data_IF_871751170110
#
_entry.id   IF_871751170110
#
_cell.length_a   1.000
_cell.length_b   1.000
_cell.length_c   1.000
_cell.angle_alpha   90.00
_cell.angle_beta   90.00
_cell.angle_gamma   90.00
#
_symmetry.space_group_name_H-M   'P 1'
#
loop_
_entity.id
_entity.type
_entity.pdbx_description
1 polymer ?
#
# COMPACT_ATOMS: atom_id res chain seq x y z
N UNK A 1 10.38 -9.15 -0.20
CA UNK A 1 9.51 -8.36 -0.33
C UNK A 1 8.55 -9.38 -1.30
N UNK A 2 7.15 -9.22 -0.44
CA UNK A 2 5.83 -10.06 -1.16
C UNK A 2 4.99 -9.04 -1.71
N UNK A 3 4.85 -8.91 -2.87
CA UNK A 3 3.36 -8.29 -3.53
C UNK A 3 2.18 -8.83 -3.34
N UNK A 4 1.34 -8.33 -2.67
CA UNK A 4 -0.44 -9.02 -2.49
C UNK A 4 -1.17 -7.84 -3.24
N UNK A 5 -1.69 -8.56 -4.42
CA UNK A 5 -2.76 -8.28 -5.20
C UNK A 5 -3.99 -8.61 -4.51
N UNK A 6 -4.91 -7.96 -4.48
CA UNK A 6 -6.51 -7.50 -3.42
C UNK A 6 -7.43 -7.51 -4.67
N UNK A 7 -8.44 -7.83 -4.43
CA UNK A 7 -10.04 -7.46 -4.75
C UNK A 7 -10.41 -6.05 -3.85
N UNK A 8 -10.39 -4.90 -4.11
CA UNK A 8 -10.65 -4.05 -2.75
C UNK A 8 -11.92 -4.23 -2.04
N UNK A 9 -11.63 -3.81 -0.98
CA UNK A 9 -13.41 -4.36 -0.51
C UNK A 9 -12.96 -5.44 0.45
N UNK A 10 -12.47 -6.42 0.23
CA UNK A 10 -12.53 -7.68 0.69
C UNK A 10 -12.37 -7.42 2.46
N UNK A 11 -13.39 -7.93 3.04
CA UNK A 11 -13.24 -7.72 4.62
C UNK A 11 -12.20 -8.32 5.67
N UNK A 12 -11.91 -9.67 4.57
CA UNK A 12 -11.04 -10.18 5.35
C UNK A 12 -9.31 -9.70 5.12
N UNK A 13 -9.08 -8.93 4.14
CA UNK A 13 -7.51 -8.48 3.44
C UNK A 13 -6.96 -8.00 4.94
N UNK A 14 -7.15 -7.62 5.98
CA UNK A 14 -6.61 -6.95 6.96
C UNK A 14 -5.78 -7.99 8.03
N UNK A 15 -6.83 -9.15 8.15
CA UNK A 15 -6.42 -10.30 8.93
C UNK A 15 -5.87 -11.48 7.92
N UNK A 16 -5.68 -11.37 6.70
CA UNK A 16 -4.59 -12.14 5.70
C UNK A 16 -3.33 -11.23 6.07
N UNK A 17 -3.51 -10.28 5.52
CA UNK A 17 -2.18 -9.38 6.13
C UNK A 17 -1.33 -9.27 7.20
N UNK A 18 -2.15 -9.52 8.04
CA UNK A 18 -1.77 -9.58 9.64
C UNK A 18 -0.95 -11.32 9.60
N UNK A 19 -1.76 -12.23 9.26
CA UNK A 19 -0.94 -13.63 8.86
C UNK A 19 0.10 -13.66 8.10
N UNK A 20 0.10 -13.08 7.14
CA UNK A 20 1.45 -13.14 6.12
C UNK A 20 2.59 -12.25 6.81
N UNK A 21 2.23 -10.80 7.50
CA UNK A 21 3.38 -9.96 8.36
C UNK A 21 3.76 -11.29 9.26
N UNK A 22 3.07 -11.75 9.61
CA UNK A 22 3.69 -12.63 11.10
C UNK A 22 4.38 -14.12 10.59
N UNK A 23 4.17 -14.69 9.04
CA UNK A 23 4.88 -15.61 8.89
C UNK A 23 6.11 -15.01 8.12
N UNK A 24 6.14 -14.16 7.55
CA UNK A 24 7.56 -13.51 6.86
C UNK A 24 8.39 -12.90 7.92
N UNK A 25 8.02 -12.99 8.90
CA UNK A 25 8.42 -11.46 10.01
C UNK A 25 8.87 -10.19 9.41
N UNK A 26 7.64 -9.71 8.54
CA UNK A 26 7.64 -8.26 7.89
C UNK A 26 7.83 -7.73 9.05
N UNK A 27 9.15 -6.36 8.76
CA UNK A 27 8.79 -5.00 9.24
C UNK A 27 9.02 -4.04 8.58
N UNK A 28 7.81 -4.11 7.21
CA UNK A 28 7.73 -2.74 6.49
C UNK A 28 6.34 -3.48 5.74
N UNK A 29 5.22 -1.65 5.41
CA UNK A 29 4.29 -2.77 4.77
C UNK A 29 3.78 -1.47 4.27
N UNK A 30 3.42 -2.11 2.59
CA UNK A 30 2.87 -1.03 1.85
C UNK A 30 1.84 -0.88 1.50
N UNK A 31 1.25 0.50 1.24
CA UNK A 31 -0.27 0.52 0.47
C UNK A 31 -0.29 1.53 -0.75
N UNK A 32 -1.22 0.88 -1.40
CA UNK A 32 -1.85 1.41 -2.56
C UNK A 32 -2.71 2.77 -2.22
N UNK A 33 -2.42 3.79 -1.28
CA UNK A 33 -2.73 5.17 -0.61
C UNK A 33 -2.02 6.19 -1.06
N UNK A 34 -3.05 6.94 -1.36
CA UNK A 34 -2.17 8.36 -2.02
C UNK A 34 -1.37 8.63 -0.63
N UNK A 35 0.14 9.29 -0.75
CA UNK A 35 1.05 9.67 0.07
C UNK A 35 0.64 10.92 0.55
N UNK A 36 0.08 11.76 -0.99
CA UNK A 36 -0.63 13.13 -0.51
C UNK A 36 -1.31 13.58 0.54
N UNK A 37 -2.23 12.75 0.77
CA UNK A 37 -3.32 12.81 1.48
C UNK A 37 -3.10 12.00 2.75
N UNK A 38 -2.88 10.85 2.46
CA UNK A 38 -2.86 9.54 4.03
C UNK A 38 -1.82 10.01 4.80
N UNK A 39 -0.30 10.16 3.86
CA UNK A 39 0.89 10.21 5.18
C UNK A 39 0.99 10.75 6.18
N UNK A 40 0.51 12.22 6.57
CA UNK A 40 0.60 12.76 7.76
C UNK A 40 -0.59 12.11 8.79
N UNK A 41 -1.91 10.98 8.07
CA UNK A 41 -2.50 10.36 9.19
C UNK A 41 -2.06 8.98 9.43
N UNK A 42 -1.02 8.32 8.59
CA UNK A 42 -0.35 6.84 8.80
C UNK A 42 0.18 7.33 9.66
N UNK A 43 1.48 8.32 9.45
CA UNK A 43 3.06 8.52 10.36
C UNK A 43 2.48 8.90 11.43
N UNK A 44 1.60 9.31 11.69
CA UNK A 44 0.87 9.90 13.21
C UNK A 44 0.76 8.50 14.07
N UNK A 45 0.39 7.83 13.60
CA UNK A 45 -0.48 6.43 13.82
C UNK A 45 1.03 5.41 14.09
N UNK A 46 2.01 5.16 13.35
CA UNK A 46 3.18 4.83 13.06
C UNK A 46 4.13 5.16 14.33
N UNK A 47 3.68 6.36 14.55
CA UNK A 47 5.08 6.86 16.07
C UNK A 47 4.09 6.56 17.63
N UNK A 48 3.23 5.73 17.29
CA UNK A 48 2.33 5.32 18.83
C UNK A 48 1.24 6.37 19.18
N UNK A 49 0.79 7.39 17.95
CA UNK A 49 -0.04 7.97 17.78
C UNK A 49 -1.80 6.70 18.00
N UNK A 50 -2.52 7.96 18.17
CA UNK A 50 -4.18 6.96 17.90
C UNK A 50 -4.90 7.72 16.42
N UNK A 51 -5.58 7.09 16.17
CA UNK A 51 -5.99 7.89 15.18
C UNK A 51 -6.73 8.78 15.17
N UNK A 52 -6.21 9.90 14.75
CA UNK A 52 -6.62 11.00 14.79
C UNK A 52 -8.23 11.74 14.21
N UNK A 53 -9.46 11.64 14.63
CA UNK A 53 -10.51 11.54 14.04
C UNK A 53 -11.17 13.35 13.22
N UNK A 54 -9.87 13.66 14.06
CA UNK A 54 -10.54 15.55 13.44
C UNK A 54 -9.16 15.50 12.34
N UNK A 55 -8.36 14.79 12.68
CA UNK A 55 -7.58 15.23 10.91
C UNK A 55 -7.95 14.38 9.85
N UNK A 56 -8.74 13.13 10.21
CA UNK A 56 -9.63 12.82 9.50
C UNK A 56 -10.70 13.71 8.62
N UNK A 57 -11.81 13.80 9.55
CA UNK A 57 -12.67 14.87 9.76
C UNK A 57 -11.82 15.92 8.56
N UNK A 58 -11.13 16.65 8.79
CA UNK A 58 -10.17 17.76 8.15
C UNK A 58 -9.99 17.72 6.91
N UNK A 59 -10.08 16.16 5.93
CA UNK A 59 -9.97 16.07 4.96
C UNK A 59 -11.04 16.48 3.89
N UNK A 60 -10.69 17.06 2.64
CA UNK A 60 -12.25 17.48 1.59
C UNK A 60 -12.72 16.16 1.60
N UNK A 61 -13.91 16.57 1.06
CA UNK A 61 -15.33 15.55 0.24
C UNK A 61 -15.03 14.83 -0.40
N UNK A 62 -13.83 15.24 -1.57
CA UNK A 62 -13.15 14.13 -2.60
C UNK A 62 -11.90 13.32 -1.98
N UNK A 63 -11.46 13.38 -0.65
CA UNK A 63 -10.44 12.60 -0.50
C UNK A 63 -10.39 11.35 -0.94
N UNK A 64 -9.50 10.83 -1.02
CA UNK A 64 -9.35 9.33 -1.26
C UNK A 64 -10.23 8.04 -0.26
N UNK A 65 -9.30 9.21 0.96
CA UNK A 65 -10.33 8.17 2.60
C UNK A 65 -11.57 7.54 1.91
N UNK A 66 -12.65 8.89 1.40
CA UNK A 66 -14.00 9.06 1.63
C UNK A 66 -14.39 8.09 -0.22
N UNK A 67 -13.71 7.48 -0.63
CA UNK A 67 -13.61 7.01 -1.97
C UNK A 67 -14.62 5.86 -2.08
N UNK A 68 -14.86 4.69 -1.34
CA UNK A 68 -15.43 3.90 -0.79
C UNK A 68 -15.36 2.82 -1.50
N UNK A 69 -14.38 2.61 -2.15
CA UNK A 69 -13.94 1.37 -3.09
C UNK A 69 -13.13 0.37 -1.91
N UNK A 70 -12.94 0.74 -0.82
CA UNK A 70 -12.03 -0.31 0.38
C UNK A 70 -10.93 -0.83 0.00
N UNK A 71 -10.45 0.42 -0.30
CA UNK A 71 -9.03 0.44 -0.23
C UNK A 71 -8.43 0.48 0.95
N UNK A 72 -9.17 1.91 1.76
CA UNK A 72 -8.72 2.69 3.33
C UNK A 72 -10.34 2.26 4.02
N UNK A 73 -9.96 1.05 5.25
CA UNK A 73 -10.94 0.83 6.21
C UNK A 73 -10.34 0.80 7.38
N UNK A 74 -11.34 1.02 8.15
CA UNK A 74 -10.79 0.38 9.55
C UNK A 74 -10.21 -0.46 9.80
N UNK A 75 -9.96 -1.59 9.54
CA UNK A 75 -9.67 -2.67 9.78
C UNK A 75 -8.01 -2.95 9.43
N UNK A 76 -7.74 -1.96 7.88
CA UNK A 76 -6.54 -1.37 7.82
C UNK A 76 -5.43 -0.59 8.92
N UNK A 77 -6.65 0.35 9.74
CA UNK A 77 -5.92 1.14 10.58
C UNK A 77 -5.64 0.26 12.24
N UNK A 78 -6.51 -1.04 12.37
CA UNK A 78 -6.69 -1.50 13.39
C UNK A 78 -5.26 -2.84 13.49
N UNK A 79 -4.91 -3.18 11.74
CA UNK A 79 -3.98 -3.81 11.36
C UNK A 79 -2.66 -3.18 11.62
N UNK A 80 -2.54 -1.81 11.28
CA UNK A 80 -1.29 -0.95 11.28
C UNK A 80 -0.89 -1.16 12.92
N UNK A 81 -2.25 -0.74 13.56
CA UNK A 81 -1.89 -0.74 15.30
C UNK A 81 -1.50 -2.04 15.87
N UNK A 82 -1.94 -2.92 15.16
CA UNK A 82 -2.05 -4.21 15.78
C UNK A 82 -0.19 -4.57 15.73
N UNK A 83 0.17 -4.40 14.07
CA UNK A 83 1.59 -4.52 13.69
C UNK A 83 2.69 -3.38 14.51
N UNK A 84 2.19 -2.63 15.16
CA UNK A 84 3.17 -2.00 15.96
C UNK A 84 3.22 -1.84 17.52
N UNK A 85 1.99 -2.83 17.78
CA UNK A 85 1.89 -3.00 19.84
C UNK A 85 2.02 -4.49 19.57
N UNK A 86 2.67 -5.11 18.58
CA UNK A 86 3.23 -6.61 18.05
C UNK A 86 4.67 -6.35 18.07
N UNK A 87 5.29 -4.84 17.84
CA UNK A 87 6.71 -4.66 17.76
C UNK A 87 7.39 -4.85 15.70
N UNK A 88 6.55 -5.16 15.17
CA UNK A 88 6.61 -5.77 13.77
C UNK A 88 6.49 -4.55 12.42
N UNK A 89 6.42 -3.32 13.33
CA UNK A 89 6.07 -2.07 11.98
C UNK A 89 6.92 -1.22 12.72
N UNK A 90 8.06 -1.60 12.05
CA UNK A 90 9.19 -0.13 11.58
C UNK A 90 8.92 0.86 10.30
N UNK A 91 8.17 0.60 9.29
CA UNK A 91 8.05 1.34 8.35
C UNK A 91 6.48 1.11 7.93
N UNK A 92 5.69 2.07 7.15
CA UNK A 92 4.52 2.27 6.23
C UNK A 92 5.39 2.74 5.34
N UNK A 93 4.25 2.37 4.06
CA UNK A 93 4.97 3.08 2.73
C UNK A 93 3.87 3.64 1.58
N UNK A 94 3.61 4.31 1.78
CA UNK A 94 2.29 5.26 1.19
C UNK A 94 3.18 5.19 -0.45
N UNK A 95 2.33 4.64 -1.45
CA UNK A 95 3.10 4.47 -2.23
C UNK A 95 2.47 5.15 -3.86
N UNK A 96 1.29 5.45 -3.57
CA UNK A 96 0.38 5.89 -4.77
C UNK A 96 -0.05 7.16 -4.96
N UNK A 97 -0.39 8.44 -5.68
CA UNK A 97 -0.40 9.84 -5.73
C UNK A 97 -1.81 9.68 -6.25
N UNK A 98 -2.02 11.06 -5.53
CA UNK A 98 -3.64 11.37 -6.39
C UNK A 98 -3.69 11.49 -7.68
N UNK A 99 -4.80 11.08 -8.76
CA UNK A 99 -4.47 11.66 -10.04
C UNK A 99 -4.75 13.15 -10.38
N UNK A 100 -3.99 12.89 -11.14
CA UNK A 100 -3.93 14.22 -12.00
C UNK A 100 -5.42 14.76 -12.46
N UNK A 101 -5.39 16.38 -12.48
CA UNK A 101 -7.19 16.99 -13.54
C UNK A 101 -6.38 17.62 -14.42
N UNK A 102 -5.70 17.49 -16.02
CA UNK A 102 -6.27 15.93 -16.28
C UNK A 102 -5.41 14.55 -16.66
N UNK A 103 -6.48 13.95 -16.59
CA UNK A 103 -6.29 12.10 -15.72
C UNK A 103 -4.80 12.32 -17.13
N UNK A 104 -3.56 11.17 -16.88
CA UNK A 104 -2.99 11.17 -18.34
C UNK A 104 -3.09 10.17 -19.27
N UNK A 105 -3.14 10.18 -20.49
CA UNK A 105 -4.15 9.65 -21.15
C UNK A 105 -2.74 8.37 -21.45
N UNK A 106 -1.88 7.88 -20.65
CA UNK A 106 -1.28 6.68 -20.42
C UNK A 106 -1.30 5.95 -18.48
N UNK A 107 -2.36 5.13 -18.41
CA UNK A 107 -2.63 4.17 -17.66
C UNK A 107 -0.33 4.02 -17.01
N UNK A 108 0.03 3.64 -17.76
CA UNK A 108 0.83 3.32 -16.81
C UNK A 108 1.90 3.84 -16.59
N UNK A 109 1.96 5.39 -16.90
CA UNK A 109 2.18 6.52 -16.17
C UNK A 109 2.40 5.91 -13.96
N UNK A 110 1.02 6.23 -14.05
CA UNK A 110 0.90 5.79 -12.59
C UNK A 110 1.68 4.48 -11.67
N UNK A 111 1.61 3.48 -12.57
CA UNK A 111 2.53 2.25 -12.26
C UNK A 111 3.88 2.45 -12.32
N UNK A 112 4.30 2.63 -13.06
CA UNK A 112 5.46 3.52 -13.04
C UNK A 112 5.93 4.19 -12.02
N UNK A 113 5.07 5.38 -11.69
CA UNK A 113 5.49 6.01 -10.26
C UNK A 113 5.06 5.39 -9.05
N UNK A 114 4.17 4.68 -8.87
CA UNK A 114 4.01 3.82 -7.78
C UNK A 114 5.24 3.22 -7.62
N UNK A 115 5.59 2.29 -8.29
CA UNK A 115 7.16 1.13 -8.46
C UNK A 115 8.04 2.48 -7.92
N UNK A 116 8.63 3.62 -8.63
CA UNK A 116 9.62 4.62 -8.28
C UNK A 116 9.38 5.03 -6.91
N UNK A 117 8.48 5.49 -6.36
CA UNK A 117 7.73 5.59 -5.03
C UNK A 117 8.24 4.65 -4.20
N UNK A 118 7.91 3.57 -4.66
CA UNK A 118 7.80 1.88 -3.32
C UNK A 118 9.65 1.62 -3.29
N UNK A 119 10.01 1.88 -4.11
CA UNK A 119 11.61 1.42 -4.58
C UNK A 119 12.54 2.35 -4.05
N UNK A 120 11.99 3.53 -3.41
CA UNK A 120 12.72 4.33 -3.40
C UNK A 120 13.11 5.02 -1.80
N UNK A 121 11.32 4.43 -1.38
CA UNK A 121 11.06 4.31 -0.02
C UNK A 121 11.79 3.16 1.14
N UNK A 122 11.91 2.24 0.04
CA UNK A 122 11.97 0.95 0.81
C UNK A 122 13.64 0.76 1.41
N UNK A 123 14.13 0.48 2.88
CA UNK A 123 14.75 0.08 3.13
C UNK A 123 15.03 -1.66 2.88
N UNK A 124 15.89 -1.83 1.66
CA UNK A 124 16.05 -2.88 1.52
C UNK A 124 16.66 -4.01 2.13
N UNK A 125 16.60 -3.57 3.71
CA UNK A 125 17.34 -4.69 4.88
C UNK A 125 16.04 -5.12 5.16
N UNK A 126 14.65 -4.33 5.49
CA UNK A 126 13.72 -4.78 5.66
C UNK A 126 12.80 -5.89 5.06
N UNK A 127 11.88 -6.68 5.24
CA UNK A 127 11.51 -7.50 4.75
C UNK A 127 9.97 -6.84 4.72
N UNK A 128 9.66 -6.46 3.71
CA UNK A 128 8.38 -5.53 2.81
C UNK A 128 6.80 -6.29 2.67
N UNK A 129 5.91 -6.46 2.66
CA UNK A 129 5.00 -6.80 2.47
C UNK A 129 4.00 -5.59 1.71
N UNK A 130 3.60 -5.99 0.36
CA UNK A 130 2.73 -4.74 -0.06
C UNK A 130 1.66 -4.95 -0.69
N UNK A 131 0.35 -4.22 -0.35
CA UNK A 131 -0.68 -4.32 -0.90
C UNK A 131 -1.16 -3.40 -1.97
N UNK A 132 -1.53 -3.61 -2.99
CA UNK A 132 -2.18 -3.28 -4.27
C UNK A 132 -3.68 -3.97 -4.58
N UNK A 133 -4.27 -3.11 -5.55
CA UNK A 133 -4.86 -3.60 -6.70
C UNK A 133 -4.37 -5.08 -7.18
N UNK A 134 -5.47 -5.83 -7.38
CA UNK A 134 -5.29 -7.38 -8.06
C UNK A 134 -4.25 -6.45 -9.38
N UNK A 135 -4.54 -5.77 -10.42
CA UNK A 135 -4.25 -5.31 -11.70
C UNK A 135 -3.01 -4.88 -11.75
N UNK A 136 -2.47 -3.75 -10.68
CA UNK A 136 -1.33 -3.72 -10.27
C UNK A 136 -0.41 -4.95 -10.16
N UNK A 137 -0.60 -5.89 -9.32
CA UNK A 137 -0.02 -6.77 -8.85
C UNK A 137 0.42 -7.76 -10.30
N UNK A 138 -0.18 -7.87 -10.88
CA UNK A 138 -0.09 -8.83 -11.80
C UNK A 138 1.75 -8.83 -12.70
N UNK A 139 2.34 -10.02 -13.23
CA UNK A 139 3.41 -9.76 -13.89
C UNK A 139 3.55 -10.09 -15.56
N UNK A 140 1.92 -10.72 -16.03
CA UNK A 140 2.02 -10.52 -16.98
C UNK A 140 0.96 -10.03 -17.50
N UNK A 141 0.86 -9.57 -18.27
CA UNK A 141 -0.42 -8.20 -18.83
C UNK A 141 -0.45 -8.27 -20.68
N UNK A 142 -1.13 -8.46 -21.57
CA UNK A 142 -1.35 -8.36 -22.64
C UNK A 142 -0.44 -6.64 -23.51
N UNK A 143 -0.67 -5.94 -22.59
CA UNK A 143 -0.19 -4.60 -22.80
C UNK A 143 0.09 -3.46 -21.79
N UNK A 144 1.24 -3.18 -22.10
CA UNK A 144 1.38 -2.31 -21.00
C UNK A 144 2.59 -2.52 -20.10
N UNK A 145 2.71 -2.21 -18.98
CA UNK A 145 4.00 -2.16 -18.01
C UNK A 145 3.02 -1.98 -16.27
N UNK A 146 2.88 -3.32 -15.46
CA UNK A 146 2.37 -2.92 -14.50
C UNK A 146 3.46 -1.92 -13.19
N UNK A 147 2.61 -1.90 -12.51
CA UNK A 147 3.86 -1.59 -11.07
C UNK A 147 4.82 -2.67 -10.73
N UNK A 148 3.98 -3.75 -10.55
CA UNK A 148 4.65 -5.12 -10.47
C UNK A 148 5.82 -5.57 -11.29
N UNK A 149 5.54 -5.23 -12.49
CA UNK A 149 6.58 -5.52 -13.66
C UNK A 149 7.75 -4.76 -13.47
N UNK A 150 7.54 -3.55 -13.28
CA UNK A 150 8.29 -2.58 -13.20
C UNK A 150 9.21 -2.82 -11.68
N UNK A 151 8.51 -2.96 -10.65
CA UNK A 151 9.45 -3.54 -9.86
C UNK A 151 10.10 -4.82 -9.77
N UNK A 152 9.71 -6.03 -10.64
CA UNK A 152 10.26 -6.78 -11.24
C UNK A 152 11.37 -6.26 -11.81
N UNK A 153 11.65 -5.77 -12.04
CA UNK A 153 12.66 -5.28 -13.32
C UNK A 153 14.11 -4.50 -12.15
N UNK A 154 13.99 -4.32 -11.06
CA UNK A 154 14.95 -3.61 -10.11
C UNK A 154 14.82 -4.79 -8.92
N UNK A 155 13.97 -5.85 -8.66
CA UNK A 155 14.10 -6.59 -7.94
C UNK A 155 13.64 -8.32 -8.39
N UNK A 156 14.42 -9.31 -8.02
CA UNK A 156 13.79 -10.37 -8.61
C UNK A 156 12.19 -10.60 -7.80
N UNK A 157 11.72 -10.68 -8.54
CA UNK A 157 10.18 -11.12 -8.31
C UNK A 157 10.00 -11.94 -9.15
N UNK A 158 9.06 -13.26 -8.54
CA UNK A 158 8.28 -14.44 -9.05
C UNK A 158 6.94 -14.40 -8.66
N UNK A 159 5.94 -14.98 -9.28
CA UNK A 159 5.05 -15.79 -8.62
C UNK A 159 4.70 -16.23 -7.53
N UNK A 160 3.94 -16.33 -6.69
CA UNK A 160 4.01 -17.30 -5.51
C UNK A 160 3.53 -18.51 -6.04
N UNK A 161 4.15 -19.41 -6.13
CA UNK A 161 3.86 -21.15 -6.46
C UNK A 161 3.27 -21.52 -5.29
N UNK A 162 1.42 -21.74 -4.98
CA UNK A 162 0.91 -21.78 -4.06
C UNK A 162 0.14 -23.34 -4.56
#
# INVERSE_FOLDING_TARGET
MLVVGEPHGVKETPGVLHSLAAALDTQAVAFEWSHEEMDPVVQELVRGGSLDLEMLWSLGDSAEFFCGDGRITAGHFALLQRLRDEDRLGQVILFDRLDPEPAPPDWQVRDRQMAERLLKQWNRRDSLLVLVGAFHAQLDVEEGVTMTMHVAGEVPLRPAMI
#
